data_IF_251603202072
#
_entry.id   IF_251603202072
#
_cell.length_a   1.000
_cell.length_b   1.000
_cell.length_c   1.000
_cell.angle_alpha   90.00
_cell.angle_beta   90.00
_cell.angle_gamma   90.00
#
_symmetry.space_group_name_H-M   'P 1'
#
loop_
_entity.id
_entity.type
_entity.pdbx_description
1 polymer ?
#
# COMPACT_ATOMS: atom_id res chain seq x y z
N UNK A 1 -3.92 23.93 12.16
CA UNK A 1 -4.64 23.25 10.98
C UNK A 1 -3.71 24.16 10.01
N UNK A 2 -4.02 23.57 8.35
CA UNK A 2 -4.00 23.91 6.97
C UNK A 2 -4.05 25.31 6.88
N UNK A 3 -3.44 26.14 6.30
CA UNK A 3 -3.72 27.05 5.87
C UNK A 3 -5.05 27.10 5.27
N UNK A 4 -5.99 28.21 5.60
CA UNK A 4 -7.24 28.45 4.47
C UNK A 4 -7.03 27.80 2.91
N UNK A 5 -5.87 28.00 2.47
CA UNK A 5 -5.95 27.97 0.78
C UNK A 5 -6.01 26.43 0.54
N UNK A 6 -4.73 26.19 1.98
CA UNK A 6 -4.11 24.69 1.40
C UNK A 6 -5.23 23.58 1.82
N UNK A 7 -6.38 24.06 2.85
CA UNK A 7 -7.81 23.16 3.47
C UNK A 7 -8.61 23.18 2.20
N UNK A 8 -8.77 24.67 1.60
CA UNK A 8 -9.81 24.25 0.42
C UNK A 8 -9.03 23.34 -0.79
N UNK A 9 -7.68 23.58 -1.45
CA UNK A 9 -7.33 22.43 -2.13
C UNK A 9 -7.19 21.13 -1.88
N UNK A 10 -7.23 20.96 -0.39
CA UNK A 10 -6.74 19.18 -0.27
C UNK A 10 -8.37 18.82 -0.44
N UNK A 11 -9.67 19.56 -0.05
CA UNK A 11 -10.52 19.24 -0.36
C UNK A 11 -11.48 19.24 -1.59
N UNK A 12 -11.05 19.97 -2.23
CA UNK A 12 -11.67 20.13 -3.20
C UNK A 12 -10.87 18.81 -4.42
N UNK A 13 -9.40 18.42 -3.98
CA UNK A 13 -9.02 17.59 -4.74
C UNK A 13 -9.56 16.16 -4.02
N UNK A 14 -9.44 16.06 -2.64
CA UNK A 14 -10.64 14.73 -2.25
C UNK A 14 -11.71 14.43 -2.61
N UNK A 15 -12.34 15.43 -2.98
CA UNK A 15 -13.87 15.03 -3.10
C UNK A 15 -14.09 14.85 -4.47
N UNK A 16 -13.22 14.95 -5.71
CA UNK A 16 -12.70 14.64 -6.39
C UNK A 16 -12.52 12.77 -6.42
N UNK A 17 -11.80 12.44 -5.70
CA UNK A 17 -11.65 10.95 -5.66
C UNK A 17 -12.65 10.41 -5.16
N UNK A 18 -13.96 10.85 -3.98
CA UNK A 18 -14.94 10.49 -3.49
C UNK A 18 -15.65 9.98 -4.48
N UNK A 19 -16.34 11.76 -4.91
CA UNK A 19 -17.48 11.60 -6.28
C UNK A 19 -16.53 10.83 -7.64
N UNK A 20 -16.01 10.03 -7.70
CA UNK A 20 -15.13 9.80 -8.34
C UNK A 20 -16.38 9.25 -9.42
N UNK A 21 -16.44 9.53 -10.91
CA UNK A 21 -17.45 8.51 -12.38
C UNK A 21 -17.00 7.53 -12.21
N UNK A 22 -15.25 7.22 -12.81
CA UNK A 22 -14.95 6.31 -13.39
C UNK A 22 -15.24 4.66 -12.71
N UNK A 23 -15.18 4.60 -11.53
CA UNK A 23 -15.56 3.75 -10.81
C UNK A 23 -16.85 3.82 -10.32
N UNK A 24 -17.71 2.66 -10.19
CA UNK A 24 -19.05 2.69 -9.38
C UNK A 24 -18.55 2.73 -8.31
N UNK A 25 -20.20 3.11 -7.56
CA UNK A 25 -19.80 3.79 -5.83
C UNK A 25 -19.04 2.59 -5.07
N UNK A 26 -19.91 1.42 -5.10
CA UNK A 26 -19.50 0.34 -4.44
C UNK A 26 -17.93 -0.25 -4.40
N UNK A 27 -17.41 0.05 -5.67
CA UNK A 27 -16.37 0.09 -5.69
C UNK A 27 -15.42 0.61 -5.24
N UNK A 28 -15.53 2.48 -5.43
CA UNK A 28 -14.79 3.47 -4.85
C UNK A 28 -14.63 3.12 -3.74
N UNK A 29 -15.80 3.19 -2.79
CA UNK A 29 -15.81 2.89 -1.22
C UNK A 29 -15.05 1.72 -1.18
N UNK A 30 -14.97 0.51 -1.53
CA UNK A 30 -13.94 -0.61 -1.03
C UNK A 30 -12.71 -0.39 -0.83
N UNK A 31 -12.47 0.87 -2.54
CA UNK A 31 -11.11 0.82 -2.40
C UNK A 31 -10.52 1.62 -1.58
N UNK A 32 -11.13 2.88 -1.42
CA UNK A 32 -10.93 3.65 0.03
C UNK A 32 -10.80 3.20 1.15
N UNK A 33 -11.92 1.83 1.63
CA UNK A 33 -11.79 1.35 2.97
C UNK A 33 -10.12 0.26 2.67
N UNK A 34 -9.72 -0.25 1.71
CA UNK A 34 -9.00 -0.89 1.21
C UNK A 34 -7.07 -0.88 1.41
N UNK A 35 -7.42 0.98 1.26
CA UNK A 35 -6.44 2.00 1.12
C UNK A 35 -6.24 2.45 2.59
N UNK A 36 -7.06 2.69 3.24
CA UNK A 36 -7.10 3.07 4.67
C UNK A 36 -6.57 1.80 5.53
N UNK A 37 -7.12 0.55 5.31
CA UNK A 37 -6.51 -0.70 6.22
C UNK A 37 -4.65 -0.89 5.61
N UNK A 38 -4.55 -0.46 4.28
CA UNK A 38 -3.41 -0.58 3.56
C UNK A 38 -2.34 -0.04 4.12
N UNK A 39 -2.86 1.59 4.78
CA UNK A 39 -1.50 2.76 5.26
C UNK A 39 -2.06 2.69 6.62
N UNK A 40 -2.68 1.94 7.41
CA UNK A 40 -3.30 1.97 9.05
C UNK A 40 -3.80 3.12 8.70
N UNK A 41 -4.42 3.91 8.32
CA UNK A 41 -5.39 4.90 8.69
C UNK A 41 -6.39 4.93 9.60
N UNK A 42 -6.31 4.82 10.96
CA UNK A 42 -7.18 4.39 11.72
C UNK A 42 -8.71 5.22 11.41
N UNK A 43 -8.97 6.61 11.47
CA UNK A 43 -9.95 7.65 11.74
C UNK A 43 -10.40 7.50 10.01
N UNK A 44 -9.42 6.96 9.16
CA UNK A 44 -9.93 6.77 7.67
C UNK A 44 -11.20 5.63 7.74
N UNK A 45 -10.64 4.42 8.52
CA UNK A 45 -11.21 3.11 8.40
C UNK A 45 -13.01 3.18 8.84
N UNK A 46 -12.46 4.05 10.48
CA UNK A 46 -13.60 4.68 11.18
C UNK A 46 -14.24 4.80 10.04
N UNK A 47 -14.51 6.38 9.29
CA UNK A 47 -14.93 6.91 8.47
C UNK A 47 -15.66 5.82 7.21
N UNK A 48 -14.71 5.29 6.33
CA UNK A 48 -15.38 4.55 5.29
C UNK A 48 -15.63 3.36 5.61
N UNK A 49 -15.90 2.32 6.79
CA UNK A 49 -16.73 1.38 7.27
C UNK A 49 -18.00 2.32 7.78
N UNK A 50 -18.29 2.73 8.28
CA UNK A 50 -19.59 3.75 8.12
C UNK A 50 -20.01 3.89 6.91
N UNK A 51 -19.41 4.11 5.99
CA UNK A 51 -19.64 4.51 4.43
C UNK A 51 -20.20 3.61 3.67
N UNK A 52 -19.25 2.42 4.19
CA UNK A 52 -19.81 0.97 3.30
C UNK A 52 -21.42 0.30 3.82
N UNK A 53 -21.04 0.77 4.92
CA UNK A 53 -22.41 -0.05 5.80
C UNK A 53 -23.36 0.75 5.68
N UNK A 54 -23.68 1.72 5.45
CA UNK A 54 -24.94 2.95 5.20
C UNK A 54 -24.94 2.05 3.56
N UNK A 55 -23.97 2.06 2.74
CA UNK A 55 -24.50 1.49 1.35
C UNK A 55 -24.81 0.04 1.34
N UNK A 56 -25.20 -0.52 2.34
CA UNK A 56 -25.43 -1.87 2.22
C UNK A 56 -24.35 -2.79 1.75
N UNK A 57 -23.10 -2.73 2.00
CA UNK A 57 -21.79 -3.43 1.48
C UNK A 57 -22.01 -4.51 2.34
N UNK A 58 -21.71 -5.77 2.51
CA UNK A 58 -22.06 -6.74 2.94
C UNK A 58 -20.95 -7.33 4.16
N UNK A 59 -20.55 -7.91 4.96
CA UNK A 59 -19.25 -8.40 6.02
C UNK A 59 -18.64 -8.99 4.98
N UNK A 60 -19.07 -9.55 4.46
CA UNK A 60 -18.37 -10.95 3.45
C UNK A 60 -17.51 -10.15 2.25
N UNK A 61 -18.15 -9.14 1.46
CA UNK A 61 -17.14 -7.96 0.92
C UNK A 61 -16.07 -7.04 1.12
N UNK A 62 -16.87 -6.35 2.45
CA UNK A 62 -15.69 -6.25 3.48
C UNK A 62 -14.24 -7.05 3.93
N UNK A 63 -14.41 -8.22 4.19
CA UNK A 63 -13.63 -9.23 4.15
C UNK A 63 -12.84 -9.87 3.29
N UNK A 64 -13.58 -9.58 1.86
CA UNK A 64 -13.03 -9.53 0.81
C UNK A 64 -11.56 -8.66 0.65
N UNK A 65 -11.90 -8.05 0.74
CA UNK A 65 -11.14 -6.68 0.99
C UNK A 65 -9.78 -6.53 1.92
N UNK A 66 -10.44 -6.91 2.91
CA UNK A 66 -9.18 -7.35 4.00
C UNK A 66 -8.33 -8.31 3.82
N UNK A 67 -8.88 -9.10 3.22
CA UNK A 67 -8.02 -10.30 2.98
C UNK A 67 -7.39 -10.32 1.72
N UNK A 68 -7.24 -9.11 0.58
CA UNK A 68 -6.46 -8.55 -0.13
C UNK A 68 -5.11 -7.61 -0.18
N UNK A 69 -5.90 -7.31 1.21
CA UNK A 69 -4.89 -6.07 1.94
C UNK A 69 -3.88 -6.54 2.22
N UNK A 70 -3.96 -7.75 3.25
CA UNK A 70 -3.16 -8.90 4.59
C UNK A 70 -2.18 -9.90 3.26
N UNK A 71 -2.96 -9.76 1.84
CA UNK A 71 -1.97 -10.83 0.93
C UNK A 71 -0.87 -9.92 -0.06
N UNK A 72 -1.39 -8.45 -0.10
CA UNK A 72 -0.33 -7.51 -0.30
C UNK A 72 0.58 -7.47 0.83
N UNK A 73 0.50 -7.21 1.77
CA UNK A 73 1.28 -6.87 2.53
C UNK A 73 1.89 -7.83 3.15
N UNK A 74 1.97 -9.22 2.91
CA UNK A 74 2.58 -10.49 3.16
C UNK A 74 3.36 -10.46 2.23
N UNK A 75 3.23 -10.46 0.75
CA UNK A 75 3.83 -10.97 0.01
C UNK A 75 5.20 -9.55 -0.24
N UNK A 76 4.58 -7.96 -0.05
CA UNK A 76 5.78 -7.40 0.30
C UNK A 76 6.62 -7.52 1.35
N UNK A 77 6.31 -7.99 2.39
CA UNK A 77 7.76 -8.83 3.35
C UNK A 77 8.59 -9.60 2.80
N UNK A 78 7.81 -10.99 1.59
CA UNK A 78 8.84 -11.69 1.17
C UNK A 78 9.26 -11.74 -0.08
N UNK A 79 9.16 -10.63 -0.38
CA UNK A 79 9.58 -9.50 -1.90
C UNK A 79 10.77 -9.05 -1.26
N UNK A 80 10.38 -8.21 -0.91
CA UNK A 80 11.78 -7.24 0.13
C UNK A 80 12.90 -8.00 0.57
N UNK A 81 12.40 -9.24 1.41
CA UNK A 81 13.83 -9.63 1.68
C UNK A 81 14.39 -10.76 0.75
N UNK A 82 13.64 -11.06 0.01
CA UNK A 82 14.12 -11.57 -1.97
C UNK A 82 14.97 -11.06 -2.32
N UNK A 83 14.83 -9.59 -2.37
CA UNK A 83 15.44 -8.37 -2.88
C UNK A 83 16.82 -8.21 -1.91
N UNK A 84 16.84 -7.98 -0.84
CA UNK A 84 18.02 -7.73 -0.04
C UNK A 84 18.78 -9.00 0.09
N UNK A 85 18.16 -10.01 0.08
CA UNK A 85 18.81 -11.27 -0.51
C UNK A 85 20.03 -11.12 -1.20
N UNK A 86 19.12 -11.39 -2.81
CA UNK A 86 19.44 -11.18 -3.99
C UNK A 86 20.93 -10.23 -4.06
N UNK A 87 21.13 -9.03 -3.45
CA UNK A 87 21.68 -7.93 -3.22
C UNK A 87 22.93 -8.02 -2.54
N UNK A 88 22.81 -8.80 -1.40
CA UNK A 88 23.55 -9.50 -0.70
C UNK A 88 25.00 -10.26 -0.79
N UNK A 89 23.95 -11.20 -2.12
CA UNK A 89 24.83 -12.25 -2.53
C UNK A 89 25.56 -11.51 -3.55
N UNK A 90 24.94 -10.83 -4.68
CA UNK A 90 25.94 -10.38 -5.37
C UNK A 90 27.26 -9.63 -5.23
N UNK A 91 26.76 -8.91 -3.47
CA UNK A 91 27.72 -8.26 -3.13
C UNK A 91 29.13 -9.10 -3.02
N UNK A 92 28.73 -9.99 -2.03
CA UNK A 92 29.90 -11.22 -1.29
C UNK A 92 30.35 -11.76 -2.82
N UNK A 93 29.84 -11.97 -3.75
CA UNK A 93 30.43 -12.44 -5.06
C UNK A 93 31.25 -11.52 -5.75
N UNK A 94 30.92 -9.78 -5.90
CA UNK A 94 32.07 -8.93 -6.10
C UNK A 94 33.16 -9.20 -5.69
N UNK A 95 32.72 -9.10 -3.97
CA UNK A 95 34.00 -9.19 -2.69
C UNK A 95 34.80 -10.84 -3.08
N UNK A 96 34.58 -11.51 -3.15
CA UNK A 96 35.23 -12.65 -3.09
C UNK A 96 35.82 -12.75 -4.32
N UNK A 97 35.37 -12.51 -5.66
CA UNK A 97 36.28 -12.67 -7.02
C UNK A 97 37.04 -11.42 -6.79
N UNK A 98 37.33 -10.69 -6.10
CA UNK A 98 38.46 -9.63 -5.54
C UNK A 98 39.74 -9.80 -4.96
N UNK A 99 39.00 -10.72 -4.00
CA UNK A 99 40.17 -11.63 -3.52
C UNK A 99 40.95 -12.65 -3.93
N UNK A 100 40.10 -13.55 -4.84
CA UNK A 100 40.83 -14.50 -5.92
C UNK A 100 41.92 -13.54 -6.99
N UNK A 101 41.35 -12.34 -7.17
CA UNK A 101 42.17 -11.83 -8.51
C UNK A 101 43.63 -11.50 -8.10
N UNK A 102 43.88 -11.09 -6.75
CA UNK A 102 44.41 -10.71 -5.64
C UNK A 102 45.49 -11.71 -5.67
N UNK A 103 45.56 -12.97 -5.08
CA UNK A 103 46.33 -14.28 -5.02
C UNK A 103 46.56 -14.92 -5.99
N UNK A 104 46.52 -14.69 -7.37
CA UNK A 104 47.39 -15.19 -8.54
C UNK A 104 47.75 -14.30 -9.19
N UNK A 105 48.34 -12.49 -8.60
CA UNK A 105 49.56 -12.20 -9.29
C UNK A 105 50.51 -12.09 -8.30
N UNK A 106 50.87 -12.78 -7.16
CA UNK A 106 52.31 -13.30 -6.80
C UNK A 106 52.73 -14.49 -7.67
#
# INVERSE_FOLDING_TARGET
>A
MLPEQQQKAFGDFYDTVRENRILDPKTTLLLHLGAAMALGCSPCMEYYLGQVEKAGITAEEIGAVQGVVMAVAAGKVNAQLGEVQRRMRKERQASGQCQEHHAKVE
#
